data_IF_639512321549
#
_entry.id   IF_639512321549
#
_cell.length_a   1.000
_cell.length_b   1.000
_cell.length_c   1.000
_cell.angle_alpha   90.00
_cell.angle_beta   90.00
_cell.angle_gamma   90.00
#
_symmetry.space_group_name_H-M   'P 1'
#
loop_
_entity.id
_entity.type
_entity.pdbx_description
1 polymer ?
#
# COMPACT_ATOMS: atom_id res chain seq x y z
N UNK A 1 -18.38 -14.93 4.24
CA UNK A 1 -17.93 -14.51 3.52
C UNK A 1 -16.51 -15.02 3.12
N UNK A 2 -15.26 -14.29 2.50
CA UNK A 2 -14.05 -15.11 2.26
C UNK A 2 -13.27 -13.77 2.46
N UNK A 3 -11.86 -13.61 2.63
CA UNK A 3 -10.68 -13.01 2.86
C UNK A 3 -9.49 -13.20 2.18
N UNK A 4 -9.40 -12.86 1.45
CA UNK A 4 -7.89 -13.35 0.31
C UNK A 4 -7.27 -12.64 -0.47
N UNK A 5 -5.91 -12.99 -0.38
CA UNK A 5 -4.91 -11.59 -0.92
C UNK A 5 -5.01 -11.84 -1.80
N UNK A 6 -3.69 -10.61 -2.49
CA UNK A 6 -3.85 -10.48 -3.92
C UNK A 6 -3.11 -12.09 -4.49
N UNK A 7 -2.89 -13.05 -3.84
CA UNK A 7 -2.58 -14.36 -4.62
C UNK A 7 -3.20 -15.62 -4.58
N UNK A 8 -4.50 -15.31 -4.25
CA UNK A 8 -5.37 -16.26 -3.73
C UNK A 8 -5.99 -17.17 -2.66
N UNK A 9 -4.81 -16.47 -1.98
CA UNK A 9 -5.11 -17.62 -0.67
C UNK A 9 -5.40 -16.64 0.23
N UNK A 10 -6.54 -17.32 1.62
CA UNK A 10 -7.09 -16.88 2.08
C UNK A 10 -6.10 -16.00 3.55
N UNK A 11 -6.64 -14.83 3.79
CA UNK A 11 -5.73 -14.11 4.61
C UNK A 11 -5.59 -14.37 6.23
N UNK A 12 -6.90 -14.75 6.34
CA UNK A 12 -6.66 -15.25 8.04
C UNK A 12 -6.24 -16.94 8.39
N UNK A 13 -5.34 -17.59 8.96
CA UNK A 13 -4.58 -18.34 9.68
C UNK A 13 -5.92 -19.19 10.56
N UNK A 14 -6.30 -18.21 11.80
CA UNK A 14 -7.22 -18.62 12.79
C UNK A 14 -8.56 -18.27 12.59
N UNK A 15 -9.97 -19.64 12.49
CA UNK A 15 -10.94 -19.31 11.90
C UNK A 15 -11.93 -18.29 12.70
N UNK A 16 -11.51 -18.33 14.04
CA UNK A 16 -12.02 -17.49 14.89
C UNK A 16 -12.23 -16.15 14.81
N UNK A 17 -11.13 -15.87 14.39
CA UNK A 17 -10.58 -14.33 14.17
C UNK A 17 -11.59 -14.01 12.57
N UNK A 18 -11.07 -14.98 11.70
CA UNK A 18 -11.81 -14.62 10.59
C UNK A 18 -13.78 -14.76 10.80
N UNK A 19 -14.25 -15.40 11.43
CA UNK A 19 -15.73 -15.33 11.48
C UNK A 19 -16.36 -13.95 12.49
N UNK A 20 -15.35 -13.96 13.53
CA UNK A 20 -15.84 -12.28 14.00
C UNK A 20 -15.54 -11.29 12.69
N UNK A 21 -14.36 -11.02 12.25
CA UNK A 21 -14.47 -10.47 11.24
C UNK A 21 -15.26 -10.39 10.37
N UNK A 22 -16.00 -11.36 9.72
CA UNK A 22 -17.25 -11.23 8.93
C UNK A 22 -18.51 -10.75 9.20
N UNK A 23 -18.47 -11.09 11.35
CA UNK A 23 -19.60 -10.57 11.84
C UNK A 23 -19.94 -9.67 11.45
N UNK A 24 -18.48 -8.77 11.94
CA UNK A 24 -18.64 -7.29 12.64
C UNK A 24 -18.87 -6.36 10.81
N UNK A 25 -18.18 -7.01 10.36
CA UNK A 25 -18.30 -6.16 8.64
C UNK A 25 -19.88 -6.40 8.06
N UNK A 26 -21.03 -7.50 8.07
CA UNK A 26 -22.07 -7.94 7.66
C UNK A 26 -22.87 -6.70 9.07
N UNK A 27 -22.38 -7.14 9.97
CA UNK A 27 -23.38 -5.96 11.18
C UNK A 27 -23.14 -4.69 10.48
N UNK A 28 -22.20 -4.05 10.30
CA UNK A 28 -21.54 -2.51 9.83
C UNK A 28 -22.34 -2.34 8.08
N UNK A 29 -22.41 -3.38 7.04
CA UNK A 29 -23.02 -3.25 6.41
C UNK A 29 -24.85 -3.40 6.03
N UNK A 30 -25.66 -3.92 7.00
CA UNK A 30 -26.47 -4.14 7.51
C UNK A 30 -27.39 -3.02 8.24
N UNK A 31 -26.32 -1.99 8.94
CA UNK A 31 -26.54 -1.11 9.97
C UNK A 31 -26.75 -0.08 8.91
N UNK A 32 -26.02 0.32 7.89
CA UNK A 32 -25.98 1.29 6.95
C UNK A 32 -26.66 1.29 5.99
N UNK A 33 -28.07 0.48 6.29
CA UNK A 33 -28.88 0.39 4.97
C UNK A 33 -28.13 -0.43 4.09
N UNK A 34 -26.86 -1.33 3.40
CA UNK A 34 -25.79 -1.12 1.81
C UNK A 34 -27.15 -1.76 2.11
N UNK A 35 -27.50 -3.43 2.00
CA UNK A 35 -28.48 -4.42 0.85
C UNK A 35 -29.63 -3.57 0.55
N UNK A 36 -30.22 -3.03 1.17
CA UNK A 36 -31.64 -2.27 0.49
C UNK A 36 -30.89 -1.25 -0.90
N UNK A 37 -29.92 -0.81 0.12
CA UNK A 37 -29.64 0.68 -1.05
C UNK A 37 -29.40 0.19 -2.68
N UNK A 38 -28.34 -1.02 -2.41
CA UNK A 38 -27.73 -1.73 -3.52
C UNK A 38 -28.72 -2.80 -3.96
N UNK A 39 -29.61 -3.12 -3.54
CA UNK A 39 -31.03 -4.36 -4.16
C UNK A 39 -30.01 -5.50 -3.91
N UNK A 40 -28.83 -6.14 -3.25
CA UNK A 40 -28.04 -7.21 -3.04
C UNK A 40 -28.02 -8.22 -1.57
N UNK A 41 -27.58 -8.82 -1.70
CA UNK A 41 -27.09 -10.45 -0.83
C UNK A 41 -25.92 -10.22 -0.53
N UNK A 42 -24.94 -9.81 -1.64
CA UNK A 42 -23.52 -9.89 -1.54
C UNK A 42 -22.62 -8.52 -1.88
N UNK A 43 -21.46 -8.53 -1.78
CA UNK A 43 -20.41 -7.38 -1.94
C UNK A 43 -19.00 -7.81 -2.32
N UNK A 44 -18.29 -7.53 -3.30
CA UNK A 44 -17.03 -7.65 -3.53
C UNK A 44 -16.03 -6.18 -3.26
N UNK A 45 -15.42 -6.44 -2.33
CA UNK A 45 -14.47 -5.06 -1.76
C UNK A 45 -13.60 -5.14 -2.32
N UNK A 46 -12.98 -4.43 -2.13
CA UNK A 46 -11.04 -4.17 -2.22
C UNK A 46 -10.79 -2.94 -1.05
N UNK A 47 -9.29 -3.95 -0.81
CA UNK A 47 -9.27 -2.95 1.13
C UNK A 47 -7.92 -3.52 1.01
N UNK A 48 -7.71 -2.79 2.02
CA UNK A 48 -6.10 -2.86 2.80
C UNK A 48 -6.66 -3.47 4.15
N UNK A 49 -5.81 -4.20 4.92
CA UNK A 49 -6.03 -4.63 6.51
C UNK A 49 -4.75 -4.82 7.11
N UNK A 50 -4.76 -3.62 7.93
CA UNK A 50 -4.04 -3.26 9.31
C UNK A 50 -3.83 -4.08 10.11
N UNK A 51 -2.58 -3.81 10.75
CA UNK A 51 -1.26 -4.13 10.68
C UNK A 51 -0.45 -4.91 9.50
N UNK A 52 0.40 -4.50 9.20
CA UNK A 52 1.71 -5.00 8.19
C UNK A 52 2.10 -6.44 8.97
N UNK A 53 2.29 -6.48 10.01
CA UNK A 53 2.89 -7.27 11.08
C UNK A 53 2.01 -8.09 11.18
N UNK A 54 0.55 -8.38 11.12
CA UNK A 54 -0.22 -9.65 11.37
C UNK A 54 0.39 -10.40 10.44
N UNK A 55 0.79 -10.16 8.82
CA UNK A 55 0.65 -11.06 7.76
C UNK A 55 2.25 -11.29 7.80
N UNK A 56 3.08 -10.07 7.77
CA UNK A 56 4.65 -9.74 7.38
C UNK A 56 5.14 -10.38 8.48
N UNK A 57 5.31 -10.66 9.52
CA UNK A 57 6.10 -11.01 10.87
C UNK A 57 7.52 -11.52 10.39
N UNK A 58 7.08 -12.55 9.42
CA UNK A 58 8.26 -13.03 9.21
C UNK A 58 9.42 -12.31 8.32
N UNK A 59 8.70 -11.50 7.36
CA UNK A 59 9.63 -10.75 6.59
C UNK A 59 10.19 -9.19 7.22
N UNK A 60 9.68 -8.94 8.19
CA UNK A 60 9.96 -7.61 9.57
C UNK A 60 11.11 -8.30 10.21
N UNK A 61 10.95 -9.70 10.20
CA UNK A 61 12.19 -10.25 11.19
C UNK A 61 13.29 -10.70 10.74
N UNK A 62 12.94 -11.50 9.35
CA UNK A 62 14.10 -11.83 8.69
C UNK A 62 14.88 -10.58 7.65
N UNK A 63 14.37 -9.78 7.00
CA UNK A 63 14.60 -8.88 6.66
C UNK A 63 14.65 -7.43 6.86
N UNK A 64 13.79 -6.96 7.53
CA UNK A 64 13.48 -5.54 8.12
C UNK A 64 14.53 -5.26 9.06
N UNK A 65 14.64 -5.68 10.40
CA UNK A 65 14.73 -6.06 11.73
C UNK A 65 16.18 -6.53 11.49
N UNK A 66 16.54 -7.62 10.81
CA UNK A 66 17.96 -8.05 10.53
C UNK A 66 18.69 -6.92 10.10
N UNK A 67 18.42 -5.95 9.34
CA UNK A 67 19.79 -5.06 8.80
C UNK A 67 19.18 -3.85 9.66
N UNK A 68 18.52 -3.69 10.08
CA UNK A 68 18.77 -2.51 10.98
C UNK A 68 19.55 -2.84 12.37
N UNK A 69 19.39 -4.10 12.74
CA UNK A 69 19.94 -4.78 14.21
C UNK A 69 21.24 -4.97 13.59
N UNK A 70 21.97 -5.54 12.74
CA UNK A 70 23.63 -5.89 12.07
C UNK A 70 23.66 -4.39 11.96
N UNK A 71 22.99 -3.27 10.67
CA UNK A 71 24.23 -2.14 10.72
C UNK A 71 23.94 -1.45 12.02
N UNK A 72 23.43 -1.31 13.00
CA UNK A 72 23.72 -0.87 14.14
C UNK A 72 24.70 -1.02 15.01
N UNK A 73 25.00 -2.31 14.66
CA UNK A 73 26.35 -3.07 15.90
C UNK A 73 27.74 -2.69 15.04
N UNK A 74 27.68 -3.02 13.79
CA UNK A 74 28.75 -2.99 12.42
C UNK A 74 29.24 -1.35 12.83
N UNK A 75 27.91 -0.27 12.74
CA UNK A 75 28.54 1.28 12.77
C UNK A 75 29.17 1.80 13.52
N UNK A 76 28.03 0.87 14.95
CA UNK A 76 29.07 1.62 16.23
C UNK A 76 30.91 1.38 16.37
N UNK A 77 30.86 -0.11 16.20
CA UNK A 77 31.89 -0.89 16.38
C UNK A 77 33.11 0.17 15.31
N UNK A 78 32.84 0.22 13.99
CA UNK A 78 33.45 1.71 12.95
C UNK A 78 33.61 2.62 13.97
N UNK A 79 32.49 3.16 14.38
CA UNK A 79 32.60 4.68 14.82
C UNK A 79 33.62 4.56 15.79
N UNK A 80 33.80 3.80 16.41
CA UNK A 80 34.69 3.47 17.82
C UNK A 80 36.61 3.40 17.31
N UNK A 81 36.37 2.71 16.15
CA UNK A 81 37.78 2.73 15.60
C UNK A 81 37.72 3.69 14.48
N UNK A 82 37.41 4.54 13.98
CA UNK A 82 37.42 6.02 13.31
C UNK A 82 38.00 6.85 14.32
N UNK A 83 36.94 6.69 15.38
CA UNK A 83 37.56 8.06 16.50
C UNK A 83 38.46 7.86 17.19
N UNK A 84 39.41 6.42 17.78
CA UNK A 84 40.91 6.12 17.60
C UNK A 84 41.68 6.90 16.45
N UNK A 85 41.56 6.59 15.30
CA UNK A 85 42.02 6.37 14.52
C UNK A 85 42.36 7.93 14.08
N UNK A 86 41.20 9.01 14.86
CA UNK A 86 41.24 10.28 14.54
C UNK A 86 42.04 10.78 15.76
N UNK A 87 41.95 10.38 16.70
CA UNK A 87 42.83 10.70 17.33
C UNK A 87 44.25 10.60 17.64
N UNK A 88 44.93 9.91 16.49
CA UNK A 88 46.16 9.53 16.03
C UNK A 88 46.59 10.59 14.80
N UNK A 89 45.65 11.49 14.40
CA UNK A 89 45.83 12.14 13.39
C UNK A 89 46.23 11.66 11.95
N UNK A 90 45.33 10.40 11.41
CA UNK A 90 45.49 9.95 10.20
C UNK A 90 44.67 10.58 9.41
N UNK A 91 45.31 11.05 8.26
CA UNK A 91 44.62 11.69 7.15
C UNK A 91 43.45 10.74 6.69
N UNK A 92 42.40 11.47 6.31
CA UNK A 92 41.52 10.79 5.90
C UNK A 92 40.26 10.68 6.66
N UNK A 93 40.69 9.80 7.89
CA UNK A 93 39.69 9.59 8.83
C UNK A 93 38.24 10.57 9.60
N UNK A 94 38.73 12.00 9.18
CA UNK A 94 37.46 12.67 9.76
C UNK A 94 36.45 12.63 8.64
N UNK A 95 36.80 12.37 7.45
CA UNK A 95 35.47 12.32 6.49
C UNK A 95 34.89 10.94 6.85
N UNK A 96 35.39 9.85 7.10
CA UNK A 96 35.10 8.51 7.03
C UNK A 96 34.21 8.36 8.62
N UNK A 97 34.83 9.21 9.75
CA UNK A 97 34.12 9.26 10.33
C UNK A 97 32.88 10.04 10.61
N UNK A 98 32.31 10.65 9.59
CA UNK A 98 31.44 11.73 9.22
C UNK A 98 30.25 11.13 8.17
N UNK A 99 31.04 10.20 7.46
CA UNK A 99 30.06 9.13 6.64
C UNK A 99 29.54 7.86 7.20
N UNK A 100 29.88 7.64 8.14
CA UNK A 100 29.62 6.24 9.25
C UNK A 100 28.59 7.07 10.14
N UNK A 101 28.14 8.07 10.99
CA UNK A 101 27.70 8.80 11.42
C UNK A 101 26.39 8.99 10.76
N UNK A 102 26.56 9.48 9.17
CA UNK A 102 25.52 9.60 8.39
C UNK A 102 24.86 8.66 8.06
N UNK A 103 25.83 7.40 8.01
CA UNK A 103 24.74 5.96 8.32
C UNK A 103 24.02 5.76 9.25
N UNK A 104 24.47 5.74 10.26
CA UNK A 104 23.95 5.59 11.78
C UNK A 104 22.49 6.43 11.55
N UNK A 105 22.30 7.60 11.13
CA UNK A 105 21.09 8.28 11.23
C UNK A 105 20.23 7.89 10.60
N UNK A 106 20.71 7.35 9.20
CA UNK A 106 20.20 6.66 7.97
C UNK A 106 19.24 5.34 8.16
N UNK A 107 19.68 4.70 9.19
CA UNK A 107 19.71 3.14 10.41
C UNK A 107 18.27 3.88 11.02
N UNK A 108 18.57 4.88 11.80
CA UNK A 108 17.86 4.84 12.68
C UNK A 108 16.44 5.52 12.16
N UNK A 109 16.34 6.63 11.33
CA UNK A 109 15.49 6.30 10.06
C UNK A 109 14.02 5.64 10.29
N UNK A 110 15.31 4.32 8.91
CA UNK A 110 15.02 3.16 8.59
C UNK A 110 13.97 2.46 9.30
N UNK A 111 15.17 2.49 10.86
CA UNK A 111 14.08 1.25 12.10
C UNK A 111 13.11 1.74 12.98
N UNK A 112 12.55 3.53 12.93
CA UNK A 112 11.76 4.15 13.29
C UNK A 112 10.48 3.75 12.11
N UNK A 113 11.02 4.35 10.56
CA UNK A 113 9.84 3.81 9.71
C UNK A 113 9.44 2.44 9.70
N UNK A 114 9.72 1.29 9.65
CA UNK A 114 9.12 0.22 9.62
C UNK A 114 8.57 -0.16 10.95
N UNK A 115 8.97 0.22 11.83
CA UNK A 115 8.60 -0.18 13.24
C UNK A 115 6.81 0.42 13.15
N UNK A 116 6.29 1.74 12.64
CA UNK A 116 5.37 2.47 12.57
C UNK A 116 4.11 1.42 12.03
N UNK A 117 4.49 0.44 10.91
CA UNK A 117 3.65 -0.36 10.51
C UNK A 117 3.32 -1.77 11.33
N UNK A 118 4.15 -1.69 12.44
CA UNK A 118 4.15 -2.52 13.57
C UNK A 118 3.53 -2.77 15.17
N UNK A 119 2.44 -3.38 15.05
CA UNK A 119 2.01 -3.53 15.96
C UNK A 119 1.45 -5.17 16.56
N UNK A 120 1.54 -5.57 18.09
CA UNK A 120 0.88 -6.80 18.14
C UNK A 120 -1.16 -6.83 17.62
N UNK A 121 -1.07 -8.24 17.50
CA UNK A 121 -2.66 -8.05 17.12
C UNK A 121 -2.90 -9.57 18.23
N UNK A 122 -3.38 -8.97 19.18
CA UNK A 122 -4.28 -10.07 20.21
C UNK A 122 -5.64 -9.99 20.12
N UNK A 123 -6.32 -10.14 19.17
CA UNK A 123 -7.54 -9.86 18.73
C UNK A 123 -8.67 -9.35 17.72
N UNK A 124 -9.51 -9.28 17.05
CA UNK A 124 -9.87 -8.44 15.72
C UNK A 124 -10.26 -7.36 16.02
N UNK A 125 -9.80 -6.45 17.70
CA UNK A 125 -9.93 -5.36 17.74
C UNK A 125 -9.00 -4.06 17.36
N UNK A 126 -7.45 -5.24 17.29
CA UNK A 126 -5.98 -4.86 16.86
C UNK A 126 -5.88 -4.67 15.43
N UNK A 127 -7.01 -4.85 14.78
CA UNK A 127 -7.08 -5.22 13.38
C UNK A 127 -8.05 -3.86 12.32
N UNK A 128 -7.78 -3.38 11.60
CA UNK A 128 -8.00 -2.05 10.70
C UNK A 128 -8.37 -2.78 9.21
N UNK A 129 -9.74 -2.45 8.76
CA UNK A 129 -9.73 -2.69 7.14
C UNK A 129 -10.40 -1.47 6.90
N UNK A 130 -9.72 -0.63 5.91
CA UNK A 130 -9.53 0.48 4.79
C UNK A 130 -10.26 -0.47 3.56
N UNK A 131 -11.09 -0.54 3.41
CA UNK A 131 -12.26 -0.63 1.94
C UNK A 131 -11.68 0.83 1.24
N UNK A 132 -11.63 0.42 -0.34
CA UNK A 132 -11.49 1.99 -1.35
C UNK A 132 -11.91 1.49 -2.46
N UNK A 133 -12.51 0.69 -2.80
CA UNK A 133 -13.29 0.36 -3.76
C UNK A 133 -14.55 -0.45 -3.39
N UNK A 134 -15.76 -0.61 -3.76
CA UNK A 134 -17.27 -1.27 -3.56
C UNK A 134 -17.03 -1.87 -5.48
N UNK A 135 -16.25 -3.09 -5.60
CA UNK A 135 -15.81 -3.65 -6.94
C UNK A 135 -17.60 -3.78 -7.49
N UNK A 136 -18.28 -4.54 -6.68
CA UNK A 136 -19.39 -5.43 -7.76
C UNK A 136 -20.66 -5.76 -6.40
N UNK A 137 -21.80 -5.95 -6.73
CA UNK A 137 -22.95 -5.89 -5.93
C UNK A 137 -23.59 -7.24 -7.18
N UNK A 138 -25.01 -7.74 -6.83
CA UNK A 138 -25.79 -8.30 -7.51
C UNK A 138 -26.42 -7.38 -9.01
N UNK A 139 -25.95 -8.52 -9.93
CA UNK A 139 -26.49 -7.35 -11.45
C UNK A 139 -25.21 -6.10 -11.69
N UNK A 140 -24.42 -6.12 -10.99
CA UNK A 140 -23.49 -4.92 -11.07
C UNK A 140 -21.88 -4.58 -10.70
N UNK A 141 -21.29 -4.27 -12.03
CA UNK A 141 -19.91 -3.52 -11.33
C UNK A 141 -19.89 -2.68 -11.33
N UNK A 142 -19.36 -1.75 -10.18
CA UNK A 142 -19.22 -0.57 -10.11
C UNK A 142 -18.00 0.54 -10.94
N UNK A 143 -17.61 0.08 -11.71
CA UNK A 143 -17.10 0.31 -12.61
C UNK A 143 -17.06 2.16 -13.28
N UNK A 144 -18.68 2.24 -13.21
CA UNK A 144 -19.30 3.33 -13.52
C UNK A 144 -19.63 4.52 -12.72
N UNK A 145 -19.06 4.22 -11.78
CA UNK A 145 -18.72 5.16 -10.44
C UNK A 145 -17.87 6.28 -10.26
N UNK A 146 -17.59 7.59 -10.60
CA UNK A 146 -16.47 7.82 -9.60
C UNK A 146 -15.47 7.41 -8.54
N UNK A 147 -14.51 7.57 -8.45
CA UNK A 147 -14.02 7.47 -6.94
C UNK A 147 -13.95 8.21 -5.93
N UNK A 148 -14.78 9.24 -5.99
CA UNK A 148 -15.45 10.06 -5.23
C UNK A 148 -16.51 9.82 -4.37
N UNK A 149 -17.42 9.28 -5.46
CA UNK A 149 -18.47 8.06 -5.13
C UNK A 149 -18.46 7.03 -4.13
N UNK A 150 -16.90 6.72 -4.45
CA UNK A 150 -16.62 4.80 -4.00
C UNK A 150 -15.87 5.66 -2.45
N UNK A 151 -15.02 6.65 -2.14
CA UNK A 151 -15.14 7.19 -0.88
C UNK A 151 -16.39 7.45 0.20
N UNK A 152 -17.39 8.40 -0.53
CA UNK A 152 -18.43 8.89 -0.39
C UNK A 152 -19.46 7.39 0.59
N UNK A 153 -19.66 6.59 -0.50
CA UNK A 153 -20.23 5.21 -0.13
C UNK A 153 -20.04 4.64 0.90
N UNK A 154 -18.27 4.36 0.58
CA UNK A 154 -17.72 3.26 1.84
C UNK A 154 -18.02 4.48 3.22
N UNK A 155 -17.76 5.67 3.41
CA UNK A 155 -17.66 6.00 4.42
C UNK A 155 -18.55 5.81 5.48
N UNK A 156 -20.04 5.67 4.79
CA UNK A 156 -21.71 5.47 5.33
C UNK A 156 -21.26 3.98 6.28
N UNK A 157 -20.44 3.08 5.46
CA UNK A 157 -20.32 1.57 5.78
C UNK A 157 -19.15 1.54 7.13
N UNK A 158 -18.63 2.54 7.28
CA UNK A 158 -17.30 2.11 7.90
C UNK A 158 -17.25 3.51 9.54
N UNK A 159 -18.67 3.90 9.08
CA UNK A 159 -19.49 4.61 10.42
C UNK A 159 -19.97 3.87 11.13
N UNK A 160 -20.43 2.92 11.16
CA UNK A 160 -21.02 1.61 11.81
C UNK A 160 -19.84 0.95 12.62
N UNK A 161 -18.78 0.91 12.46
CA UNK A 161 -17.91 -0.06 12.96
C UNK A 161 -16.46 0.71 13.49
N UNK A 162 -16.38 1.77 13.50
CA UNK A 162 -15.27 2.66 13.39
C UNK A 162 -14.20 2.22 14.22
N UNK A 163 -13.75 1.11 14.42
CA UNK A 163 -12.98 0.36 15.17
C UNK A 163 -12.30 -0.67 14.63
N UNK A 164 -13.28 -1.47 13.49
CA UNK A 164 -12.53 -2.16 12.60
C UNK A 164 -12.74 -1.44 11.33
N UNK A 165 -13.24 -0.71 10.96
CA UNK A 165 -13.08 -0.16 9.62
C UNK A 165 -13.03 1.27 9.80
N UNK A 166 -11.62 1.65 9.01
CA UNK A 166 -10.97 2.86 8.70
C UNK A 166 -11.52 3.50 7.56
N UNK A 167 -12.04 4.58 7.80
CA UNK A 167 -12.37 6.03 5.97
C UNK A 167 -10.82 6.14 5.89
N UNK A 168 -10.97 5.98 4.60
CA UNK A 168 -9.44 6.04 3.93
C UNK A 168 -9.91 7.86 3.73
N UNK A 169 -8.08 8.44 4.38
CA UNK A 169 -8.52 10.09 4.21
C UNK A 169 -7.94 10.53 2.41
N UNK A 170 -8.86 11.03 2.05
CA UNK A 170 -8.71 11.64 0.46
C UNK A 170 -8.80 13.13 0.80
N UNK A 171 -7.84 13.43 -0.62
CA UNK A 171 -8.01 15.21 -1.26
C UNK A 171 -8.34 14.34 -3.19
N UNK A 172 -9.45 15.81 -3.11
CA UNK A 172 -9.88 16.05 -4.36
C UNK A 172 -9.13 17.04 -4.92
N UNK A 173 -8.43 17.12 -6.38
CA UNK A 173 -7.28 18.09 -6.88
C UNK A 173 -7.93 18.43 -8.04
N UNK A 174 -8.23 20.02 -7.93
CA UNK A 174 -8.26 20.21 -9.74
C UNK A 174 -6.82 20.75 -10.28
N UNK A 175 -6.86 19.82 -11.30
CA UNK A 175 -5.59 19.85 -12.06
C UNK A 175 -5.37 21.07 -12.86
N UNK A 176 -6.42 22.17 -13.03
CA UNK A 176 -6.07 23.63 -13.96
C UNK A 176 -5.97 24.86 -12.52
N UNK A 177 -6.20 23.87 -11.35
CA UNK A 177 -6.03 24.76 -10.39
C UNK A 177 -4.23 24.47 -10.04
N UNK A 178 -3.87 25.85 -9.60
CA UNK A 178 -2.25 25.97 -8.92
C UNK A 178 -2.65 25.49 -7.43
N UNK A 179 -3.89 26.46 -7.21
CA UNK A 179 -3.48 26.46 -5.78
C UNK A 179 -4.41 24.85 -5.24
N UNK A 180 -5.06 24.35 -5.86
CA UNK A 180 -5.53 23.16 -5.48
C UNK A 180 -4.01 22.14 -5.54
N UNK A 181 -3.26 22.07 -6.73
CA UNK A 181 -1.96 21.62 -6.61
C UNK A 181 -1.21 21.41 -5.35
N UNK A 182 -1.02 23.21 -4.75
CA UNK A 182 -0.03 23.36 -4.04
C UNK A 182 -0.95 22.85 -2.09
N UNK A 183 -2.04 22.85 -2.61
CA UNK A 183 -2.55 22.32 -1.37
C UNK A 183 -2.46 20.69 -1.36
N UNK A 184 -2.91 20.00 -2.48
CA UNK A 184 -2.41 18.51 -2.28
C UNK A 184 -1.19 18.23 -2.01
N UNK A 185 0.17 19.11 -2.69
CA UNK A 185 1.73 18.73 -2.01
C UNK A 185 1.49 19.08 -0.79
N UNK A 186 1.08 20.17 -0.41
CA UNK A 186 1.26 20.32 1.37
C UNK A 186 0.53 19.18 2.19
N UNK A 187 -0.97 18.88 1.88
CA UNK A 187 -1.78 17.48 2.58
C UNK A 187 -0.66 16.18 2.69
N UNK A 188 -0.04 16.25 1.49
CA UNK A 188 0.79 15.15 1.42
C UNK A 188 2.19 15.48 2.18
N UNK A 189 3.16 15.92 1.52
CA UNK A 189 4.15 16.24 2.86
C UNK A 189 4.05 15.81 4.20
N UNK A 190 2.64 16.36 4.95
CA UNK A 190 2.06 16.65 6.41
C UNK A 190 1.86 15.29 6.22
N UNK A 191 1.23 14.46 5.94
CA UNK A 191 0.76 12.93 6.00
C UNK A 191 1.89 12.24 6.13
N UNK A 192 3.45 12.45 4.94
CA UNK A 192 4.53 11.69 5.53
C UNK A 192 5.38 11.86 6.06
N UNK A 193 5.08 13.20 6.90
CA UNK A 193 6.06 13.23 7.76
C UNK A 193 5.53 12.81 9.11
N UNK A 194 4.19 12.70 9.35
CA UNK A 194 3.60 12.25 10.23
C UNK A 194 3.54 10.53 10.08
N UNK A 195 4.56 9.96 9.99
CA UNK A 195 4.63 8.56 9.20
C UNK A 195 3.75 7.92 8.33
N UNK A 196 2.85 8.70 7.64
CA UNK A 196 1.92 7.85 6.43
C UNK A 196 3.09 7.19 5.34
N UNK A 197 2.59 6.69 4.67
CA UNK A 197 3.40 5.90 3.45
C UNK A 197 3.26 6.69 2.42
N UNK A 198 2.04 7.65 1.80
CA UNK A 198 2.14 8.19 0.87
C UNK A 198 1.22 8.54 0.57
N UNK A 199 0.36 8.34 -1.01
CA UNK A 199 -0.85 8.52 -1.33
C UNK A 199 -1.11 7.63 -2.84
N UNK A 200 -2.40 7.39 -2.53
CA UNK A 200 -2.40 6.83 -4.25
C UNK A 200 -3.31 7.91 -5.34
N UNK A 201 -2.96 8.23 -6.42
CA UNK A 201 -3.48 9.09 -6.82
C UNK A 201 -4.40 8.35 -7.95
N UNK A 202 -5.74 8.92 -7.74
CA UNK A 202 -6.45 8.27 -9.03
C UNK A 202 -7.35 9.53 -9.55
N UNK A 203 -7.09 9.07 -11.32
CA UNK A 203 -8.49 10.24 -12.06
C UNK A 203 -9.74 10.05 -11.05
N UNK A 204 -10.35 11.15 -11.95
CA UNK A 204 -11.77 11.05 -10.64
C UNK A 204 -12.53 9.60 -11.59
N UNK A 205 -13.14 9.22 -12.77
CA UNK A 205 -13.94 8.77 -13.26
C UNK A 205 -13.13 7.12 -13.36
N UNK A 206 -13.38 6.17 -12.90
CA UNK A 206 -13.13 4.77 -12.13
C UNK A 206 -12.02 4.58 -13.76
N UNK A 207 -12.75 4.34 -14.64
CA UNK A 207 -11.90 4.56 -15.97
C UNK A 207 -11.59 5.38 -16.65
N UNK A 208 -10.36 5.48 -17.32
CA UNK A 208 -10.19 7.15 -17.80
C UNK A 208 -9.33 6.88 -19.65
N UNK A 209 -9.55 7.52 -20.03
CA UNK A 209 -8.87 7.43 -21.23
C UNK A 209 -8.36 8.94 -21.53
N UNK A 210 -7.04 8.88 -22.24
CA UNK A 210 -6.80 9.96 -22.96
C UNK A 210 -5.62 9.46 -24.52
N UNK A 211 -6.50 10.65 -25.23
CA UNK A 211 -5.97 10.39 -26.88
C UNK A 211 -6.38 9.11 -27.37
N UNK A 212 -7.78 8.01 -26.65
CA UNK A 212 -8.25 6.96 -26.96
C UNK A 212 -7.67 6.06 -26.22
N UNK A 213 -6.58 6.58 -25.33
CA UNK A 213 -5.29 4.95 -24.95
C UNK A 213 -6.25 4.83 -23.33
N UNK A 214 -6.12 3.42 -22.63
CA UNK A 214 -6.54 3.36 -21.31
C UNK A 214 -5.67 4.19 -20.74
N UNK A 215 -5.68 5.21 -19.85
CA UNK A 215 -4.49 5.52 -18.71
C UNK A 215 -4.28 4.92 -17.84
N UNK A 216 -3.07 5.04 -16.91
CA UNK A 216 -3.04 4.60 -15.64
C UNK A 216 -4.27 4.29 -14.33
N UNK A 217 -5.05 3.67 -13.75
CA UNK A 217 -6.41 3.39 -13.06
C UNK A 217 -5.47 4.40 -11.35
N UNK A 218 -4.30 4.27 -11.49
CA UNK A 218 -3.82 4.52 -10.24
C UNK A 218 -2.45 4.52 -10.60
N UNK A 219 -1.52 5.69 -9.64
CA UNK A 219 -0.80 5.50 -9.39
C UNK A 219 -0.13 6.02 -7.99
N UNK A 220 1.19 5.16 -7.17
CA UNK A 220 1.46 5.69 -5.94
C UNK A 220 2.25 6.45 -5.69
N UNK A 221 2.30 7.56 -4.99
CA UNK A 221 3.34 8.61 -4.78
C UNK A 221 3.67 8.31 -2.79
N UNK A 222 4.82 7.72 -2.72
CA UNK A 222 5.69 7.66 -1.88
C UNK A 222 6.20 8.53 -0.95
N UNK A 223 6.07 8.65 0.36
CA UNK A 223 6.87 9.48 1.33
C UNK A 223 8.84 9.44 1.43
N UNK A 224 9.05 10.18 1.85
CA UNK A 224 10.71 9.86 1.35
C UNK A 224 11.66 9.19 2.79
N UNK A 225 11.06 9.17 3.87
CA UNK A 225 10.90 8.36 5.20
C UNK A 225 10.31 6.86 4.91
N UNK A 226 9.36 6.33 3.85
CA UNK A 226 8.68 5.23 3.60
C UNK A 226 9.85 4.47 2.41
N UNK A 227 10.35 5.35 1.44
CA UNK A 227 11.44 4.94 0.78
C UNK A 227 12.44 4.18 1.18
N UNK A 228 12.89 4.51 2.48
CA UNK A 228 13.88 3.94 2.89
C UNK A 228 13.90 2.20 3.32
N UNK A 229 12.78 2.05 3.22
CA UNK A 229 12.37 0.38 3.57
C UNK A 229 12.08 -0.52 2.31
N UNK A 230 12.27 0.37 1.11
CA UNK A 230 12.11 -0.10 -0.61
C UNK A 230 13.42 -0.25 -0.95
N UNK A 231 13.82 1.08 -1.35
CA UNK A 231 15.25 1.40 -1.68
C UNK A 231 16.94 1.33 -0.62
N UNK A 232 16.68 0.87 0.43
CA UNK A 232 17.87 0.84 1.62
C UNK A 232 17.42 1.93 2.79
N UNK A 233 18.67 1.92 3.39
CA UNK A 233 18.44 3.12 4.75
C UNK A 233 18.99 4.53 4.02
N UNK A 234 19.91 4.58 3.30
CA UNK A 234 20.84 5.44 2.62
C UNK A 234 20.46 5.96 1.01
N UNK A 235 19.55 5.38 0.58
CA UNK A 235 18.95 5.42 -0.62
C UNK A 235 18.85 6.97 -1.15
N UNK A 236 19.07 7.99 -0.26
CA UNK A 236 18.58 9.41 -0.29
C UNK A 236 20.18 10.23 -0.50
N UNK A 237 21.26 9.36 -0.17
CA UNK A 237 22.45 10.15 0.05
C UNK A 237 22.70 10.56 -1.39
N UNK A 238 23.46 10.95 -1.87
CA UNK A 238 24.00 11.88 -3.48
C UNK A 238 24.16 10.93 -4.09
N UNK A 239 25.47 10.14 -3.57
CA UNK A 239 25.95 9.30 -4.73
C UNK A 239 24.98 7.94 -5.06
N UNK A 240 23.58 7.83 -4.39
CA UNK A 240 22.86 7.03 -4.60
C UNK A 240 21.40 7.09 -5.05
N UNK A 241 20.95 8.24 -4.81
CA UNK A 241 19.57 8.91 -5.60
C UNK A 241 20.13 9.12 -7.03
N UNK A 242 21.11 9.61 -7.11
CA UNK A 242 21.61 10.08 -8.99
C UNK A 242 21.28 8.51 -9.45
N UNK A 243 21.68 7.36 -8.95
CA UNK A 243 21.48 5.84 -9.82
C UNK A 243 20.09 5.89 -9.98
N UNK A 244 19.46 5.69 -8.60
CA UNK A 244 18.20 5.31 -8.57
C UNK A 244 17.17 6.31 -9.30
N UNK A 245 17.13 7.56 -9.46
CA UNK A 245 16.79 8.74 -10.71
C UNK A 245 16.79 7.47 -11.90
N UNK A 246 17.38 6.74 -12.48
CA UNK A 246 17.50 5.79 -13.97
C UNK A 246 16.49 4.86 -13.46
N UNK A 247 15.19 4.84 -13.46
CA UNK A 247 14.45 4.08 -13.53
C UNK A 247 13.82 3.75 -14.96
N UNK A 248 12.87 2.54 -14.95
CA UNK A 248 12.16 2.46 -16.55
C UNK A 248 10.47 2.02 -15.50
N UNK A 249 9.66 2.43 -15.35
CA UNK A 249 8.71 2.34 -15.13
C UNK A 249 7.71 1.31 -16.37
N UNK A 250 7.95 1.33 -17.20
CA UNK A 250 6.75 0.96 -18.85
C UNK A 250 6.70 -0.11 -18.96
N UNK A 251 7.55 -1.17 -18.07
CA UNK A 251 6.91 -2.42 -18.11
C UNK A 251 6.00 -2.83 -16.96
N UNK A 252 6.43 -2.13 -15.61
CA UNK A 252 5.14 -1.86 -14.57
C UNK A 252 4.26 -1.23 -14.97
N UNK A 253 3.89 -0.24 -15.62
CA UNK A 253 2.61 0.17 -16.26
C UNK A 253 2.52 -0.16 -17.44
N UNK A 254 2.79 -1.00 -18.30
CA UNK A 254 1.64 -1.99 -19.05
C UNK A 254 1.35 -3.13 -18.19
N UNK A 255 2.06 -4.16 -17.16
CA UNK A 255 1.50 -4.88 -16.42
C UNK A 255 0.61 -4.55 -15.85
N UNK A 256 0.51 -3.23 -14.77
CA UNK A 256 -0.93 -2.82 -14.20
C UNK A 256 -2.26 -2.74 -15.34
N UNK A 257 -1.95 -1.95 -16.36
CA UNK A 257 -2.96 -2.25 -16.99
C UNK A 257 -3.69 -3.62 -17.95
N UNK A 258 -3.19 -4.21 -18.20
CA UNK A 258 -3.06 -5.65 -18.34
C UNK A 258 -3.84 -6.58 -17.39
N UNK A 259 -3.18 -6.61 -15.90
CA UNK A 259 -3.96 -6.58 -15.03
C UNK A 259 -5.42 -6.50 -14.53
N UNK A 260 -5.09 -4.67 -14.63
CA UNK A 260 -6.95 -4.45 -14.30
C UNK A 260 -7.29 -4.81 -15.21
N UNK A 261 -7.39 -4.52 -16.72
CA UNK A 261 -8.49 -5.16 -17.90
C UNK A 261 -8.95 -6.52 -17.39
N UNK A 262 -8.10 -7.32 -16.77
CA UNK A 262 -8.25 -8.90 -17.18
C UNK A 262 -9.00 -8.88 -15.41
N UNK A 263 -8.83 -8.17 -14.08
CA UNK A 263 -9.63 -8.28 -13.22
C UNK A 263 -10.63 -7.38 -13.19
N UNK A 264 -11.41 -6.25 -14.45
CA UNK A 264 -12.84 -5.76 -14.72
C UNK A 264 -13.49 -6.48 -15.15
N UNK A 265 -12.98 -7.45 -16.17
CA UNK A 265 -13.66 -8.08 -17.07
C UNK A 265 -13.88 -9.56 -16.69
N UNK A 266 -13.00 -10.02 -15.43
CA UNK A 266 -13.67 -10.84 -14.53
C UNK A 266 -14.83 -10.73 -14.03
N UNK A 267 -14.70 -9.51 -13.09
CA UNK A 267 -15.92 -9.31 -12.09
C UNK A 267 -17.19 -9.09 -12.98
N UNK A 268 -16.89 -8.66 -14.30
CA UNK A 268 -18.25 -8.43 -15.79
C UNK A 268 -18.92 -9.76 -15.96
N UNK A 269 -17.99 -10.80 -16.09
CA UNK A 269 -18.39 -11.93 -16.25
C UNK A 269 -19.39 -12.86 -15.06
N UNK A 270 -18.45 -12.49 -13.67
CA UNK A 270 -19.14 -12.92 -12.57
C UNK A 270 -20.09 -12.59 -12.69
N UNK A 271 -20.64 -11.13 -12.81
CA UNK A 271 -22.01 -10.60 -12.72
C UNK A 271 -22.98 -11.12 -13.43
N UNK A 272 -22.82 -10.92 -14.73
CA UNK A 272 -23.61 -11.45 -16.00
C UNK A 272 -23.42 -13.05 -15.95
N UNK A 273 -23.32 -14.08 -14.57
CA UNK A 273 -23.76 -15.35 -14.69
C UNK A 273 -23.06 -16.18 -15.55
N UNK A 274 -22.06 -16.08 -16.20
CA UNK A 274 -20.69 -16.53 -16.71
C UNK A 274 -19.86 -17.94 -15.92
N UNK A 275 -20.38 -18.46 -16.74
CA UNK A 275 -19.41 -20.28 -16.63
C UNK A 275 -17.93 -19.83 -15.66
N UNK A 276 -17.89 -20.22 -14.79
CA UNK A 276 -16.86 -20.09 -13.18
C UNK A 276 -15.49 -20.38 -14.02
N UNK A 277 -15.19 -21.31 -15.36
CA UNK A 277 -14.16 -21.21 -15.95
C UNK A 277 -13.96 -19.97 -16.97
N UNK A 278 -14.72 -19.37 -17.20
CA UNK A 278 -14.44 -18.18 -18.20
C UNK A 278 -14.31 -16.74 -17.12
N UNK A 279 -14.67 -16.64 -16.37
CA UNK A 279 -14.45 -15.86 -14.58
C UNK A 279 -12.90 -16.41 -14.44
N UNK A 280 -12.54 -17.71 -14.05
CA UNK A 280 -11.27 -18.26 -13.42
C UNK A 280 -10.30 -18.20 -14.29
N UNK A 281 -10.41 -18.05 -15.98
CA UNK A 281 -9.17 -18.14 -16.83
C UNK A 281 -8.38 -16.66 -16.98
N UNK A 282 -9.36 -16.00 -16.18
CA UNK A 282 -8.86 -14.22 -16.20
C UNK A 282 -8.22 -13.88 -14.96
N UNK A 283 -8.93 -14.67 -13.81
CA UNK A 283 -8.03 -14.22 -12.80
C UNK A 283 -7.23 -15.18 -12.54
N UNK A 284 -6.63 -16.70 -13.46
CA UNK A 284 -5.48 -17.05 -13.11
C UNK A 284 -5.06 -16.11 -14.46
N UNK A 285 -5.33 -15.62 -15.24
CA UNK A 285 -4.14 -14.85 -16.07
C UNK A 285 -3.73 -13.99 -15.27
N UNK A 286 -4.16 -13.01 -14.14
CA UNK A 286 -3.53 -12.16 -13.62
C UNK A 286 -2.77 -12.37 -12.29
N UNK A 287 -2.91 -13.60 -12.20
CA UNK A 287 -1.70 -14.13 -11.30
C UNK A 287 -0.50 -14.87 -12.03
N UNK A 288 -0.76 -14.78 -13.44
CA UNK A 288 0.32 -15.68 -14.06
C UNK A 288 1.32 -14.16 -14.60
N UNK A 289 0.49 -12.79 -14.63
CA UNK A 289 0.92 -11.90 -15.02
C UNK A 289 1.81 -11.08 -13.95
N UNK A 290 1.03 -11.53 -12.52
CA UNK A 290 2.43 -10.83 -11.21
C UNK A 290 3.46 -11.92 -11.48
N UNK A 291 3.73 -13.00 -12.11
CA UNK A 291 5.10 -14.16 -12.30
C UNK A 291 5.95 -13.42 -12.87
N UNK A 292 5.52 -12.41 -14.07
CA UNK A 292 6.79 -11.64 -14.55
C UNK A 292 7.65 -10.91 -13.64
N UNK A 293 9.02 -10.67 -14.20
CA UNK A 293 10.01 -10.54 -13.50
C UNK A 293 9.86 -8.96 -13.48
N UNK A 294 9.77 -7.92 -12.74
CA UNK A 294 9.83 -6.93 -12.34
C UNK A 294 10.54 -6.16 -11.24
N UNK A 295 11.21 -5.05 -11.52
CA UNK A 295 11.59 -4.28 -10.62
C UNK A 295 11.42 -4.26 -9.34
N UNK A 296 11.17 -5.09 -7.82
CA UNK A 296 10.50 -5.38 -6.76
C UNK A 296 9.81 -3.90 -5.76
N UNK A 297 10.93 -3.07 -6.39
CA UNK A 297 10.97 -1.38 -5.58
C UNK A 297 9.63 -0.98 -6.22
N UNK A 298 8.99 -0.98 -7.31
CA UNK A 298 8.01 -0.06 -7.91
C UNK A 298 6.48 -0.32 -7.53
#
# INVERSE_FOLDING_TARGET
GICYTRTGRNFFKHQDIEKQFFTRLNQALTKSGFWDTFATSWVCLDCEIMPWSFKAQSLLQSQYAAVAASAKHALSDVEDALTMAKKRDIEGVADLLQENKNAKISIEKYTKTYQQYCWEVQGIDDLQLAPFHILATEGKVHTDKTHLWQMQEIAKICEQDKQLLLITNYQVIELADEKSIENAINWWLKLTENGGEGMVIKPMDYISYAENQLIQPAIKSRGKEYLRIIYSPEYDSEKNIKKLKKRNLRRKQSLAIREFCLGLEALERFVCDDSFRRVHELVFAVLALESESVDPRL
#
